data_IF_154473673261
#
_entry.id   IF_154473673261
#
_cell.length_a   1.000
_cell.length_b   1.000
_cell.length_c   1.000
_cell.angle_alpha   90.00
_cell.angle_beta   90.00
_cell.angle_gamma   90.00
#
_symmetry.space_group_name_H-M   'P 1'
#
loop_
_entity.id
_entity.type
_entity.pdbx_description
1 polymer ?
#
# COMPACT_ATOMS: atom_id res chain seq x y z
N UNK A 1 4.02 -12.03 -10.17
CA UNK A 1 2.90 -11.59 -9.58
C UNK A 1 3.63 -9.95 -9.60
N UNK A 2 3.37 -9.07 -10.32
CA UNK A 2 3.92 -7.79 -10.29
C UNK A 2 3.09 -6.82 -8.81
N UNK A 3 3.61 -6.15 -7.97
CA UNK A 3 3.76 -5.37 -7.18
C UNK A 3 3.75 -3.88 -7.04
N UNK A 4 3.47 -2.98 -6.44
CA UNK A 4 4.31 -1.80 -5.72
C UNK A 4 4.70 -1.51 -4.32
N UNK A 5 5.95 -0.96 -3.90
CA UNK A 5 6.53 -1.21 -2.87
C UNK A 5 6.58 0.22 -2.20
N UNK A 6 6.60 0.71 -0.95
CA UNK A 6 6.65 2.00 -0.70
C UNK A 6 7.71 2.25 0.62
N UNK A 7 8.94 1.90 0.47
CA UNK A 7 10.19 1.86 1.31
C UNK A 7 9.65 2.63 3.29
N UNK A 8 10.48 1.88 4.11
CA UNK A 8 10.37 2.61 5.25
C UNK A 8 11.06 3.99 4.93
N UNK A 9 10.89 5.22 5.42
CA UNK A 9 11.55 6.40 6.12
C UNK A 9 12.50 6.23 6.88
N UNK A 10 12.35 5.34 7.87
CA UNK A 10 13.16 5.19 8.83
C UNK A 10 14.03 3.70 9.29
N UNK A 11 14.83 3.40 10.15
CA UNK A 11 15.10 2.01 10.32
C UNK A 11 13.37 1.21 10.17
N UNK A 12 13.94 -0.23 9.27
CA UNK A 12 12.56 -1.13 9.36
C UNK A 12 12.14 -1.90 10.43
N UNK A 13 10.94 -1.86 10.70
CA UNK A 13 10.40 -2.56 11.68
C UNK A 13 9.63 -3.44 11.02
N UNK A 14 8.30 -3.30 9.89
CA UNK A 14 6.98 -3.72 10.15
C UNK A 14 7.17 -4.37 8.54
N UNK A 15 6.49 -4.93 7.80
CA UNK A 15 5.95 -5.05 5.97
C UNK A 15 4.77 -5.07 6.60
N UNK A 16 3.48 -4.50 5.87
CA UNK A 16 2.23 -4.43 5.78
C UNK A 16 2.10 -4.48 4.62
N UNK A 17 1.57 -5.82 3.73
CA UNK A 17 0.74 -6.34 3.19
C UNK A 17 -0.74 -5.76 2.94
N UNK A 18 -0.92 -5.28 1.24
CA UNK A 18 -2.69 -5.09 1.64
C UNK A 18 -2.97 -5.57 0.76
N UNK A 19 -4.08 -6.20 0.34
CA UNK A 19 -4.52 -7.17 -1.12
C UNK A 19 -5.37 -6.45 -1.03
N UNK A 20 -5.84 -6.80 -2.29
CA UNK A 20 -6.97 -5.74 -2.86
C UNK A 20 -7.85 -6.89 -3.47
N UNK A 21 -9.58 -7.27 -3.86
CA UNK A 21 -10.31 -7.45 -4.62
C UNK A 21 -9.95 -7.62 -6.86
N UNK A 22 -10.34 -8.40 -6.81
CA UNK A 22 -10.65 -8.75 -8.57
C UNK A 22 -11.05 -7.10 -9.48
N UNK A 23 -11.79 -6.16 -8.81
CA UNK A 23 -12.14 -5.17 -9.40
C UNK A 23 -11.55 -3.83 -8.74
N UNK A 24 -10.14 -3.93 -8.62
CA UNK A 24 -9.36 -2.79 -8.23
C UNK A 24 -7.78 -3.17 -9.20
N UNK A 25 -6.80 -2.38 -8.98
CA UNK A 25 -5.68 -2.85 -9.16
C UNK A 25 -4.52 -2.11 -8.58
N UNK A 26 -3.38 -2.54 -7.94
CA UNK A 26 -2.69 -2.13 -6.74
C UNK A 26 -1.91 -0.78 -6.75
N UNK A 27 -2.23 -0.47 -8.10
CA UNK A 27 -1.66 1.25 -8.47
C UNK A 27 -3.18 2.17 -8.09
N UNK A 28 -4.02 1.80 -8.74
CA UNK A 28 -5.60 2.88 -8.15
C UNK A 28 -5.39 2.68 -6.31
N UNK A 29 -5.34 1.21 -5.77
CA UNK A 29 -5.51 0.83 -4.53
C UNK A 29 -4.57 1.80 -3.02
N UNK A 30 -3.06 1.55 -4.07
CA UNK A 30 -2.40 2.35 -3.35
C UNK A 30 -2.07 3.66 -3.70
N UNK A 31 -2.70 4.08 -4.58
CA UNK A 31 -3.17 5.90 -4.55
C UNK A 31 -4.35 6.18 -4.18
N UNK A 32 -5.05 5.51 -3.86
CA UNK A 32 -6.10 5.94 -2.63
C UNK A 32 -6.01 5.82 -1.32
N UNK A 33 -5.31 4.82 -0.62
CA UNK A 33 -4.65 4.56 0.66
C UNK A 33 -3.74 5.94 0.85
N UNK A 34 -3.13 6.58 -0.34
CA UNK A 34 -1.66 7.26 0.02
C UNK A 34 -2.50 8.65 0.18
N UNK A 35 -3.47 8.78 -0.54
CA UNK A 35 -4.35 10.12 -0.67
C UNK A 35 -4.92 10.04 0.65
N UNK A 36 -5.48 9.00 1.34
CA UNK A 36 -6.50 9.23 2.90
C UNK A 36 -5.71 9.87 3.73
N UNK A 37 -6.38 10.45 5.11
CA UNK A 37 -5.91 11.17 5.90
C UNK A 37 -6.86 10.61 6.92
N UNK A 38 -5.54 10.43 8.32
CA UNK A 38 -6.18 9.68 9.68
C UNK A 38 -7.25 11.71 9.83
N UNK A 39 -7.80 11.30 11.01
CA UNK A 39 -8.16 11.94 12.45
C UNK A 39 -7.24 13.31 12.46
N UNK A 40 -5.89 13.18 12.16
CA UNK A 40 -5.05 14.20 13.01
C UNK A 40 -4.58 15.01 11.10
N UNK A 41 -5.45 14.71 10.43
CA UNK A 41 -4.28 15.15 8.91
C UNK A 41 -3.65 14.83 8.44
N UNK A 42 -2.86 13.57 9.40
CA UNK A 42 -1.85 12.91 8.87
C UNK A 42 -1.73 11.77 7.51
N UNK A 43 -1.06 11.87 6.83
CA UNK A 43 -0.75 10.57 5.65
C UNK A 43 -0.88 8.99 6.89
N UNK A 44 -0.84 8.02 5.80
CA UNK A 44 -0.77 6.40 6.25
C UNK A 44 0.92 6.27 6.61
N UNK A 45 1.65 6.95 5.65
CA UNK A 45 3.23 6.75 5.64
C UNK A 45 3.88 7.27 6.97
N UNK A 46 3.66 8.79 7.13
CA UNK A 46 3.77 9.60 7.53
C UNK A 46 3.43 8.94 9.43
N UNK A 47 2.43 8.33 9.61
CA UNK A 47 2.05 7.96 10.73
C UNK A 47 2.99 6.77 10.49
N UNK A 48 3.66 5.52 10.25
CA UNK A 48 4.19 4.78 10.54
C UNK A 48 5.81 4.50 9.61
N UNK A 49 6.60 5.60 9.56
CA UNK A 49 8.04 5.97 9.17
C UNK A 49 8.69 4.81 9.17
N UNK A 50 8.62 3.60 10.13
CA UNK A 50 9.58 2.60 10.03
C UNK A 50 8.89 1.51 9.25
N UNK A 51 8.10 1.54 8.80
CA UNK A 51 6.87 0.63 8.20
C UNK A 51 7.34 0.50 6.26
N UNK A 52 7.73 -0.69 5.90
CA UNK A 52 7.53 -0.69 4.33
C UNK A 52 6.00 -1.29 4.19
N UNK A 53 5.69 -1.11 2.51
CA UNK A 53 4.06 -1.32 2.63
C UNK A 53 4.50 -2.09 1.07
N UNK A 54 3.33 -3.35 0.88
CA UNK A 54 3.46 -3.73 -0.17
C UNK A 54 2.14 -4.43 -0.95
N UNK A 55 1.89 -4.02 -1.89
CA UNK A 55 0.44 -3.94 -2.67
C UNK A 55 0.71 -4.71 -3.99
N UNK A 56 0.22 -6.04 -3.80
CA UNK A 56 0.39 -6.89 -4.72
C UNK A 56 -0.93 -6.85 -5.73
N UNK A 57 -0.40 -6.56 -7.09
CA UNK A 57 -1.49 -7.20 -7.91
C UNK A 57 -2.22 -8.56 -7.82
N UNK A 58 -3.78 -8.08 -7.69
CA UNK A 58 -4.44 -9.75 -8.27
C UNK A 58 -3.84 -10.51 -9.28
N UNK A 59 -4.36 -11.73 -9.13
CA UNK A 59 -3.99 -12.51 -10.37
C UNK A 59 -4.58 -11.78 -11.73
N UNK A 60 -4.03 -11.46 -13.21
CA UNK A 60 -5.16 -11.31 -14.13
C UNK A 60 -5.68 -12.85 -14.52
N UNK A 61 -6.98 -13.10 -14.30
CA UNK A 61 -7.47 -14.19 -14.94
C UNK A 61 -7.90 -13.97 -16.04
N UNK A 62 -7.30 -14.84 -17.48
CA UNK A 62 -7.43 -14.14 -18.70
C UNK A 62 -9.33 -15.22 -18.48
N UNK A 63 -10.38 -14.23 -19.24
CA UNK A 63 -11.74 -15.12 -19.84
C UNK A 63 -11.26 -15.25 -21.12
#
# INVERSE_FOLDING_TARGET
>A
IPFITIEPHATHTHTLIFLHGRGDNARNFASSLLASRTSQNTSLIDSFPSFGFVFPQAPLHDV
#
